data_IF_881281575176
#
_entry.id   IF_881281575176
#
_cell.length_a   1.000
_cell.length_b   1.000
_cell.length_c   1.000
_cell.angle_alpha   90.00
_cell.angle_beta   90.00
_cell.angle_gamma   90.00
#
_symmetry.space_group_name_H-M   'P 1'
#
loop_
_entity.id
_entity.type
_entity.pdbx_description
1 polymer ?
#
# COMPACT_ATOMS: atom_id res chain seq x y z
N UNK A 1 19.92 -8.36 -13.49
CA UNK A 1 18.38 -7.48 -12.94
C UNK A 1 17.77 -8.48 -11.67
N UNK A 2 17.65 -8.08 -10.70
CA UNK A 2 16.70 -8.58 -10.33
C UNK A 2 14.56 -9.01 -10.33
N UNK A 3 14.84 -9.51 -11.23
CA UNK A 3 13.16 -9.11 -11.82
C UNK A 3 12.13 -9.59 -10.61
N UNK A 4 12.26 -10.28 -9.68
CA UNK A 4 11.49 -10.45 -8.32
C UNK A 4 11.30 -9.10 -7.64
N UNK A 5 11.99 -8.36 -7.62
CA UNK A 5 12.03 -6.46 -7.30
C UNK A 5 11.08 -5.71 -7.59
N UNK A 6 11.41 -6.16 -9.34
CA UNK A 6 11.13 -5.39 -10.06
C UNK A 6 9.26 -5.62 -10.07
N UNK A 7 9.10 -6.43 -9.99
CA UNK A 7 7.59 -7.10 -10.16
C UNK A 7 6.99 -6.73 -8.75
N UNK A 8 8.01 -6.72 -7.66
CA UNK A 8 7.26 -6.41 -6.17
C UNK A 8 6.92 -4.95 -6.11
N UNK A 9 8.01 -4.17 -6.92
CA UNK A 9 7.49 -2.60 -7.22
C UNK A 9 5.85 -2.40 -7.98
N UNK A 10 6.18 -3.23 -9.34
CA UNK A 10 5.08 -2.97 -10.01
C UNK A 10 3.80 -3.12 -9.40
N UNK A 11 3.70 -4.39 -8.27
CA UNK A 11 2.52 -4.83 -7.53
C UNK A 11 2.08 -3.80 -7.04
N UNK A 12 3.46 -3.19 -6.10
CA UNK A 12 3.10 -2.41 -4.96
C UNK A 12 2.36 -0.83 -5.28
N UNK A 13 2.75 -0.22 -7.02
CA UNK A 13 2.26 0.48 -7.76
C UNK A 13 0.80 0.92 -7.94
N UNK A 14 0.62 -0.16 -8.48
CA UNK A 14 -1.01 -1.11 -9.18
C UNK A 14 -1.93 -1.28 -7.67
N UNK A 15 -1.13 -1.71 -6.35
CA UNK A 15 -1.73 -1.54 -5.28
C UNK A 15 -2.40 -0.38 -4.54
N UNK A 16 -1.06 0.57 -4.96
CA UNK A 16 -1.19 2.34 -3.95
C UNK A 16 -2.62 2.90 -5.43
N UNK A 17 -2.40 3.12 -6.59
CA UNK A 17 -3.29 3.23 -7.49
C UNK A 17 -4.95 2.58 -7.42
N UNK A 18 -5.14 1.20 -7.19
CA UNK A 18 -6.09 0.74 -7.13
C UNK A 18 -7.04 1.28 -5.79
N UNK A 19 -6.02 1.22 -4.59
CA UNK A 19 -6.44 1.87 -3.27
C UNK A 19 -7.34 3.08 -3.24
N UNK A 20 -6.70 3.79 -3.89
CA UNK A 20 -6.60 5.53 -3.51
C UNK A 20 -7.72 5.47 -4.76
N UNK A 21 -8.20 4.77 -6.29
CA UNK A 21 -8.73 5.41 -7.02
C UNK A 21 -10.35 4.38 -6.25
N UNK A 22 -10.37 3.56 -6.02
CA UNK A 22 -11.50 2.72 -5.36
C UNK A 22 -11.96 3.73 -3.96
N UNK A 23 -11.11 3.71 -3.56
CA UNK A 23 -11.88 4.76 -1.84
C UNK A 23 -12.23 5.97 -2.36
N UNK A 24 -11.51 6.49 -3.54
CA UNK A 24 -12.07 7.70 -3.85
C UNK A 24 -13.28 7.87 -4.23
N UNK A 25 -13.83 6.59 -5.36
CA UNK A 25 -14.62 6.45 -6.41
C UNK A 25 -16.11 5.83 -5.51
N UNK A 26 -15.45 4.86 -4.81
CA UNK A 26 -16.45 4.22 -4.10
C UNK A 26 -16.80 4.49 -2.61
N UNK A 27 -15.94 5.35 -1.93
CA UNK A 27 -16.42 5.97 -0.53
C UNK A 27 -16.16 7.66 -0.65
N UNK A 28 -15.13 8.52 -1.10
CA UNK A 28 -15.18 9.66 -0.73
C UNK A 28 -15.64 11.02 -1.61
N UNK A 29 -15.96 9.77 -2.60
CA UNK A 29 -16.40 10.98 -4.12
C UNK A 29 -17.92 11.78 -3.40
N UNK A 30 -18.72 10.78 -2.31
CA UNK A 30 -20.58 10.80 -1.88
C UNK A 30 -20.24 11.45 -0.69
N UNK A 31 -18.93 11.59 -0.04
CA UNK A 31 -18.91 12.73 1.34
C UNK A 31 -17.70 13.78 0.86
N UNK A 32 -18.00 14.24 -0.33
CA UNK A 32 -17.50 15.70 -1.11
C UNK A 32 -18.92 16.79 -0.87
N UNK A 33 -18.33 17.88 -0.93
CA UNK A 33 -18.89 19.53 -1.12
C UNK A 33 -18.38 19.97 -1.82
N UNK A 34 -18.64 20.13 -3.06
CA UNK A 34 -17.70 21.49 -4.02
C UNK A 34 -16.08 20.74 -4.14
N UNK A 35 -15.30 20.23 -2.86
CA UNK A 35 -13.82 20.24 -3.00
C UNK A 35 -13.49 18.95 -3.79
N UNK A 36 -12.12 18.48 -3.32
CA UNK A 36 -11.62 17.03 -3.65
C UNK A 36 -11.52 16.36 -2.45
N UNK A 37 -11.45 17.52 -1.06
CA UNK A 37 -11.61 16.66 0.16
C UNK A 37 -12.73 16.56 0.94
N UNK A 38 -13.03 15.29 1.27
CA UNK A 38 -14.56 15.41 1.68
C UNK A 38 -14.44 16.25 2.97
N UNK A 39 -16.30 16.61 2.92
CA UNK A 39 -16.62 17.84 3.79
C UNK A 39 -17.79 17.19 4.20
N UNK A 40 -18.90 16.27 4.03
CA UNK A 40 -19.65 15.64 4.64
C UNK A 40 -19.48 14.76 5.36
N UNK A 41 -19.79 14.61 6.70
CA UNK A 41 -20.10 13.71 7.60
C UNK A 41 -20.83 12.23 7.20
N UNK A 42 -20.25 11.01 7.70
CA UNK A 42 -21.27 9.88 7.54
C UNK A 42 -21.33 9.54 8.56
N UNK A 43 -22.43 9.77 9.43
CA UNK A 43 -23.07 9.93 10.55
C UNK A 43 -23.39 7.93 11.10
N UNK A 44 -22.26 8.05 11.94
CA UNK A 44 -22.18 8.43 13.28
C UNK A 44 -20.93 9.26 13.21
N UNK A 45 -19.82 8.76 11.96
CA UNK A 45 -18.83 9.33 11.77
C UNK A 45 -18.90 10.89 11.39
N UNK A 46 -18.38 11.73 12.11
CA UNK A 46 -18.25 13.62 11.86
C UNK A 46 -17.11 14.00 11.09
N UNK A 47 -17.21 14.74 10.50
CA UNK A 47 -16.66 15.06 9.08
C UNK A 47 -15.17 15.41 9.39
N UNK A 48 -15.05 15.65 10.54
CA UNK A 48 -13.96 15.76 11.04
C UNK A 48 -12.19 14.60 10.80
N UNK A 49 -13.34 13.50 10.98
CA UNK A 49 -12.88 12.15 11.32
C UNK A 49 -13.46 11.15 9.78
N UNK A 50 -13.78 11.76 9.11
CA UNK A 50 -14.04 11.52 7.44
C UNK A 50 -12.29 12.09 6.81
N UNK A 51 -12.07 13.07 7.44
CA UNK A 51 -11.14 13.71 6.64
C UNK A 51 -10.08 13.15 7.21
N UNK A 52 -9.93 12.33 8.65
CA UNK A 52 -7.96 11.63 9.02
C UNK A 52 -8.29 10.58 8.06
N UNK A 53 -9.73 9.57 7.75
CA UNK A 53 -9.67 8.39 7.24
C UNK A 53 -9.20 9.03 5.80
N UNK A 54 -9.61 9.88 5.04
CA UNK A 54 -9.76 10.28 3.80
C UNK A 54 -8.14 10.28 3.69
N UNK A 55 -7.24 10.98 4.46
CA UNK A 55 -6.37 11.43 4.78
C UNK A 55 -5.01 9.97 4.71
N UNK A 56 -5.46 9.35 5.59
CA UNK A 56 -4.26 8.04 5.55
C UNK A 56 -4.89 6.81 4.85
N UNK A 57 -6.10 7.13 4.17
CA UNK A 57 -6.40 6.03 2.68
C UNK A 57 -5.45 6.84 1.72
N UNK A 58 -5.15 7.81 1.22
CA UNK A 58 -4.19 8.12 0.58
C UNK A 58 -2.92 7.75 0.85
N UNK A 59 -2.51 8.18 1.87
CA UNK A 59 -1.77 7.98 2.99
C UNK A 59 -0.09 6.60 3.00
N UNK A 60 -1.23 5.89 2.80
CA UNK A 60 -1.06 3.96 2.53
C UNK A 60 -0.40 3.88 1.10
N UNK A 61 -1.09 4.42 0.35
CA UNK A 61 -0.84 4.71 -1.06
C UNK A 61 0.81 5.18 -1.27
N UNK A 62 0.79 6.55 -0.97
CA UNK A 62 2.20 7.14 -0.90
C UNK A 62 3.30 6.10 0.09
N UNK A 63 2.91 5.88 1.10
CA UNK A 63 4.41 4.37 1.54
C UNK A 63 4.49 3.31 0.21
N UNK A 64 3.39 2.51 -0.07
CA UNK A 64 3.33 1.87 -0.63
C UNK A 64 4.24 2.24 -2.18
N UNK A 65 4.13 3.78 -2.74
CA UNK A 65 4.95 3.67 -3.34
C UNK A 65 6.15 4.44 -3.36
N UNK A 66 6.55 4.53 -2.17
CA UNK A 66 8.09 5.04 -1.54
C UNK A 66 8.64 3.50 -1.31
N UNK A 67 8.01 2.55 -0.91
CA UNK A 67 8.30 0.86 -1.30
C UNK A 67 8.96 0.90 -2.60
N UNK A 68 7.92 0.72 -3.02
CA UNK A 68 8.06 0.76 -4.94
C UNK A 68 8.92 1.50 -5.52
N UNK A 69 9.32 2.66 -5.04
CA UNK A 69 10.63 2.85 -5.41
C UNK A 69 12.28 2.54 -5.10
N UNK A 70 11.59 2.21 -3.99
CA UNK A 70 13.21 1.78 -3.54
C UNK A 70 13.16 0.05 -4.33
N UNK A 71 12.49 -0.85 -4.16
CA UNK A 71 12.07 -1.90 -4.74
C UNK A 71 12.75 -1.98 -6.24
N UNK A 72 12.26 -0.98 -7.11
CA UNK A 72 12.37 -0.69 -8.40
C UNK A 72 14.28 -0.16 -8.56
N UNK A 73 14.70 0.66 -7.66
CA UNK A 73 16.02 0.85 -7.42
C UNK A 73 17.00 -0.38 -7.34
N UNK A 74 16.26 -1.16 -6.36
CA UNK A 74 17.17 -2.77 -6.37
C UNK A 74 17.62 -2.89 -7.50
N UNK A 75 15.96 -3.41 -8.31
CA UNK A 75 15.77 -4.28 -9.59
C UNK A 75 17.41 -3.91 -10.38
N UNK A 76 17.60 -2.34 -10.88
CA UNK A 76 18.19 -2.37 -11.21
C UNK A 76 19.91 -2.16 -10.77
N UNK A 77 20.11 -1.84 -9.48
CA UNK A 77 21.18 -1.24 -8.73
C UNK A 77 21.21 -2.05 -7.56
N UNK A 78 21.85 -2.68 -7.59
CA UNK A 78 22.15 -3.61 -6.18
C UNK A 78 23.14 -2.61 -5.64
N UNK A 79 22.49 -2.54 -4.28
CA UNK A 79 23.74 -2.11 -3.39
C UNK A 79 23.82 -2.33 -2.19
N UNK A 80 24.92 -2.19 -1.53
CA UNK A 80 25.23 -2.61 -0.14
C UNK A 80 24.86 -1.80 1.12
N UNK A 81 24.29 -1.74 2.18
CA UNK A 81 23.75 -2.86 3.06
C UNK A 81 22.50 -2.92 2.78
N UNK A 82 21.67 -3.37 1.54
CA UNK A 82 20.10 -3.35 1.89
C UNK A 82 19.15 -3.91 2.48
N UNK A 83 19.81 -5.13 3.50
CA UNK A 83 19.28 -5.68 4.22
C UNK A 83 17.90 -5.58 4.79
N UNK A 84 18.29 -4.59 5.93
CA UNK A 84 17.80 -3.72 7.02
C UNK A 84 16.35 -3.07 6.02
N UNK A 85 16.76 -2.53 5.22
CA UNK A 85 15.64 -1.57 4.10
C UNK A 85 14.67 -2.85 3.57
N UNK A 86 15.02 -3.81 3.54
CA UNK A 86 14.38 -4.81 2.43
C UNK A 86 13.73 -5.79 3.85
N UNK A 87 14.23 -6.00 4.75
CA UNK A 87 13.13 -6.61 5.69
C UNK A 87 12.35 -5.91 6.44
N UNK A 88 12.74 -4.35 6.68
CA UNK A 88 11.21 -3.39 6.54
C UNK A 88 10.43 -3.41 5.98
N UNK A 89 10.92 -3.26 4.56
CA UNK A 89 9.80 -3.68 3.50
C UNK A 89 8.71 -4.99 3.51
N UNK A 90 9.64 -5.93 3.57
CA UNK A 90 9.03 -7.51 4.21
C UNK A 90 7.67 -7.03 4.94
N UNK A 91 8.04 -6.83 6.43
CA UNK A 91 7.72 -6.87 7.86
C UNK A 91 6.39 -5.75 7.67
N UNK A 92 6.56 -4.75 7.04
CA UNK A 92 5.88 -3.54 6.97
C UNK A 92 4.26 -3.86 5.49
N UNK A 93 4.74 -4.81 4.66
CA UNK A 93 3.64 -5.52 3.50
C UNK A 93 3.20 -6.68 4.20
N UNK A 94 3.46 -7.78 4.97
CA UNK A 94 3.20 -8.59 5.48
C UNK A 94 2.38 -8.25 6.86
N UNK A 95 2.90 -7.75 7.76
CA UNK A 95 2.28 -7.15 8.91
C UNK A 95 0.79 -6.26 8.01
N UNK A 96 0.73 -5.49 7.29
CA UNK A 96 -0.32 -5.36 6.60
C UNK A 96 -1.41 -5.95 6.19
N UNK A 97 -0.73 -6.77 5.38
CA UNK A 97 -1.48 -7.76 4.90
C UNK A 97 -1.94 -8.55 6.16
N UNK A 98 -1.49 -8.86 7.30
CA UNK A 98 -1.98 -9.79 8.40
C UNK A 98 -3.28 -8.78 8.89
N UNK A 99 -2.86 -7.38 9.12
CA UNK A 99 -4.02 -6.64 9.71
C UNK A 99 -5.26 -6.39 8.62
N UNK A 100 -5.01 -6.43 7.44
CA UNK A 100 -6.28 -6.35 5.96
C UNK A 100 -7.13 -7.52 6.55
N UNK A 101 -5.98 -8.79 6.11
CA UNK A 101 -6.51 -10.11 6.16
C UNK A 101 -7.98 -10.41 7.71
N UNK A 102 -6.85 -10.26 8.75
CA UNK A 102 -7.68 -10.19 10.33
C UNK A 102 -8.65 -9.09 10.23
N UNK A 103 -8.95 -7.90 9.80
CA UNK A 103 -9.81 -6.78 10.08
C UNK A 103 -10.65 -6.74 8.82
N UNK A 104 -11.12 -7.98 7.90
CA UNK A 104 -12.26 -8.17 6.82
C UNK A 104 -12.40 -9.20 6.77
N UNK A 105 -11.87 -9.85 7.36
CA UNK A 105 -12.06 -11.38 7.95
C UNK A 105 -11.80 -11.69 6.40
N UNK A 106 -10.80 -11.79 5.48
CA UNK A 106 -10.10 -11.94 4.50
C UNK A 106 -11.17 -11.57 3.16
N UNK A 107 -12.10 -11.10 3.55
CA UNK A 107 -12.84 -10.37 2.82
C UNK A 107 -12.53 -9.35 1.49
N UNK A 108 -11.88 -8.94 1.56
CA UNK A 108 -10.74 -7.43 1.27
C UNK A 108 -9.16 -7.98 0.03
N UNK A 109 -9.31 -7.82 -0.81
CA UNK A 109 -8.74 -8.93 -1.72
C UNK A 109 -6.91 -8.05 -1.71
N UNK A 110 -6.92 -6.90 -0.75
CA UNK A 110 -6.03 -6.06 -0.27
C UNK A 110 -4.74 -6.98 0.16
N UNK A 111 -5.06 -7.64 1.13
CA UNK A 111 -4.26 -8.87 1.59
C UNK A 111 -3.75 -9.71 0.90
N UNK A 112 -3.68 -10.19 -0.32
CA UNK A 112 -3.20 -10.98 -0.85
C UNK A 112 -1.86 -10.30 -1.78
N UNK A 113 -2.27 -8.68 -2.50
CA UNK A 113 -1.74 -7.60 -2.68
C UNK A 113 -0.34 -7.50 -1.75
N UNK A 114 -0.93 -7.17 -0.15
CA UNK A 114 0.58 -6.52 0.26
C UNK A 114 1.37 -8.00 0.77
N UNK A 115 0.89 -9.31 0.38
CA UNK A 115 1.12 -10.51 1.01
C UNK A 115 2.60 -10.98 0.03
N UNK A 116 1.88 -10.58 -1.44
CA UNK A 116 2.80 -10.70 -2.72
C UNK A 116 3.90 -9.88 -2.55
N UNK A 117 3.73 -8.95 -1.98
CA UNK A 117 4.85 -7.45 -2.31
C UNK A 117 6.07 -8.25 -1.34
N UNK A 118 5.32 -8.41 -0.16
CA UNK A 118 6.08 -9.14 1.36
C UNK A 118 6.87 -9.97 0.42
N UNK A 119 6.10 -11.35 0.00
CA UNK A 119 6.86 -12.49 -0.28
C UNK A 119 7.80 -12.87 -1.40
N UNK A 120 7.38 -11.62 -2.76
CA UNK A 120 8.19 -11.28 -3.99
C UNK A 120 9.99 -10.74 -3.14
N UNK A 121 9.92 -10.26 -1.88
CA UNK A 121 10.96 -8.62 -1.67
C UNK A 121 11.61 -10.06 -0.96
N UNK A 122 10.99 -10.78 -0.04
CA UNK A 122 12.20 -11.70 0.97
C UNK A 122 12.53 -13.01 -0.16
N UNK A 123 12.20 -13.39 -0.98
CA UNK A 123 12.40 -14.39 -2.31
C UNK A 123 13.46 -13.71 -3.20
N UNK A 124 13.35 -12.68 -3.58
CA UNK A 124 14.35 -11.47 -4.18
C UNK A 124 16.00 -11.78 -2.95
N UNK A 125 15.55 -11.40 -2.10
CA UNK A 125 16.04 -10.88 -1.60
C UNK A 125 17.49 -11.92 -0.78
N UNK A 126 16.52 -13.39 -0.46
CA UNK A 126 17.37 -14.83 -0.10
C UNK A 126 17.96 -15.56 -1.74
N UNK A 127 17.59 -15.24 -2.37
CA UNK A 127 18.44 -15.45 -3.93
C UNK A 127 18.94 -14.71 -4.04
N UNK A 128 20.02 -13.29 -3.81
CA UNK A 128 21.15 -12.53 -4.00
C UNK A 128 22.11 -12.79 -3.03
#
# INVERSE_FOLDING_TARGET
MQNLYLVAGVVSILTGIVHSVFGERLIFRHLRDGGLVPALGAPPIRERHVRIIWATWHLGSIFGWAFAGVLIRLAFTPAPPTSLVVVAIVFANLGGAILVLVGTKGRHPGWVALLAVAALTWVAASAA
#
